data_IF_391148668419
#
_entry.id   IF_391148668419
#
_cell.length_a   1.000
_cell.length_b   1.000
_cell.length_c   1.000
_cell.angle_alpha   90.00
_cell.angle_beta   90.00
_cell.angle_gamma   90.00
#
_symmetry.space_group_name_H-M   'P 1'
#
loop_
_entity.id
_entity.type
_entity.pdbx_description
1 polymer ?
2 non-polymer ?
3 water ?
#
# COMPACT_ATOMS: atom_id res chain seq x y z
N UNK A 4 7.22 13.18 7.54
CA UNK A 4 7.94 11.93 7.17
C UNK A 4 7.04 10.68 7.30
N UNK A 5 7.50 9.58 6.72
CA UNK A 5 6.63 8.49 6.31
C UNK A 5 6.69 7.28 7.24
N UNK A 6 5.53 6.87 7.74
CA UNK A 6 5.40 5.64 8.50
C UNK A 6 4.80 4.56 7.61
N UNK A 7 4.88 3.31 8.06
CA UNK A 7 4.32 2.18 7.32
C UNK A 7 3.92 1.11 8.32
N UNK A 8 2.70 0.59 8.20
CA UNK A 8 2.20 -0.41 9.14
C UNK A 8 2.60 -1.82 8.71
N UNK A 9 3.59 -2.37 9.37
CA UNK A 9 4.07 -3.73 9.09
C UNK A 9 5.16 -4.12 10.08
N UNK A 10 5.54 -5.39 10.07
CA UNK A 10 6.75 -5.83 10.77
C UNK A 10 7.89 -5.83 9.77
N UNK A 11 9.09 -5.52 10.23
CA UNK A 11 10.25 -5.41 9.36
C UNK A 11 11.39 -6.24 9.94
N UNK A 12 11.80 -7.26 9.19
CA UNK A 12 12.84 -8.20 9.62
C UNK A 12 13.91 -8.27 8.55
N UNK A 13 15.14 -8.58 8.96
CA UNK A 13 16.19 -8.92 8.01
C UNK A 13 16.27 -10.44 7.96
N UNK A 14 16.04 -11.00 6.77
CA UNK A 14 16.05 -12.44 6.54
C UNK A 14 16.92 -12.76 5.34
N UNK A 15 17.99 -13.50 5.58
CA UNK A 15 18.94 -13.89 4.53
C UNK A 15 19.42 -12.67 3.74
N UNK A 16 19.80 -11.62 4.47
CA UNK A 16 20.26 -10.34 3.89
C UNK A 16 19.13 -9.46 3.30
N UNK A 18 15.77 -7.27 3.66
CA UNK A 18 14.79 -6.56 4.44
C UNK A 18 13.39 -6.92 3.99
N UNK A 19 12.64 -7.58 4.87
CA UNK A 19 11.34 -8.14 4.53
C UNK A 19 10.24 -7.51 5.38
N UNK A 20 9.24 -6.94 4.72
CA UNK A 20 8.06 -6.38 5.38
C UNK A 20 6.96 -7.45 5.48
N UNK A 21 6.42 -7.66 6.67
CA UNK A 21 5.33 -8.63 6.87
C UNK A 21 4.02 -7.93 7.24
N UNK A 22 2.96 -8.29 6.52
CA UNK A 22 1.65 -7.66 6.63
C UNK A 22 0.55 -8.72 6.71
N UNK A 23 -0.61 -8.34 7.21
CA UNK A 23 -1.75 -9.26 7.28
C UNK A 23 -2.84 -8.78 8.22
N UNK A 24 -3.94 -9.51 8.28
CA UNK A 24 -5.04 -9.20 9.20
C UNK A 24 -4.58 -9.28 10.64
N UNK A 25 -5.41 -8.75 11.54
CA UNK A 25 -5.11 -8.76 12.96
C UNK A 25 -5.26 -10.18 13.53
N UNK A 26 -4.41 -10.50 14.51
CA UNK A 26 -4.51 -11.73 15.30
C UNK A 26 -4.44 -13.01 14.43
N UNK A 27 -3.37 -13.11 13.64
CA UNK A 27 -3.07 -14.31 12.87
C UNK A 27 -1.70 -14.90 13.21
N UNK A 28 -0.93 -14.24 14.09
CA UNK A 28 0.37 -14.74 14.52
C UNK A 28 1.57 -14.08 13.86
N UNK A 29 1.43 -12.82 13.45
CA UNK A 29 2.52 -12.05 12.85
C UNK A 29 3.67 -11.84 13.83
N UNK A 30 3.36 -11.32 15.01
CA UNK A 30 4.38 -11.10 16.04
C UNK A 30 5.01 -12.42 16.49
N UNK A 31 4.21 -13.47 16.51
CA UNK A 31 4.69 -14.80 16.81
C UNK A 31 5.62 -15.29 15.70
N UNK A 32 5.34 -14.91 14.47
CA UNK A 32 6.21 -15.23 13.34
C UNK A 32 7.55 -14.53 13.45
N UNK A 33 7.54 -13.25 13.85
CA UNK A 33 8.79 -12.51 14.05
C UNK A 33 9.66 -13.23 15.07
N UNK A 34 9.10 -13.55 16.22
CA UNK A 34 9.82 -14.26 17.28
C UNK A 34 10.46 -15.54 16.74
N UNK A 35 9.65 -16.36 16.06
CA UNK A 35 10.14 -17.62 15.50
C UNK A 35 11.28 -17.40 14.50
N UNK A 36 11.16 -16.39 13.66
CA UNK A 36 12.23 -16.03 12.73
C UNK A 36 13.50 -15.58 13.46
N UNK A 37 13.33 -14.82 14.55
CA UNK A 37 14.49 -14.44 15.39
C UNK A 37 15.18 -15.69 15.93
N UNK A 38 14.37 -16.67 16.33
CA UNK A 38 14.86 -17.93 16.91
C UNK A 38 15.63 -18.77 15.88
N UNK A 39 15.31 -18.59 14.60
CA UNK A 39 16.05 -19.26 13.53
C UNK A 39 17.33 -18.52 13.13
N UNK A 40 17.64 -17.41 13.79
CA UNK A 40 18.89 -16.68 13.56
C UNK A 40 18.76 -15.43 12.72
N UNK A 41 17.53 -15.01 12.44
CA UNK A 41 17.28 -13.81 11.65
C UNK A 41 17.19 -12.61 12.60
N UNK A 42 16.89 -11.43 12.05
CA UNK A 42 16.97 -10.20 12.82
C UNK A 42 15.70 -9.36 12.76
N UNK A 43 15.43 -8.67 13.86
CA UNK A 43 14.31 -7.74 13.96
C UNK A 43 14.79 -6.33 13.61
N UNK A 44 14.01 -5.63 12.79
CA UNK A 44 14.20 -4.20 12.63
C UNK A 44 13.14 -3.49 13.45
N UNK A 45 11.87 -3.84 13.23
CA UNK A 45 10.79 -3.22 13.98
C UNK A 45 9.46 -4.00 13.97
N UNK A 46 8.73 -3.90 15.07
CA UNK A 46 7.40 -4.47 15.20
C UNK A 46 6.37 -3.37 14.93
N UNK A 47 5.24 -3.76 14.36
CA UNK A 47 4.08 -2.86 14.15
C UNK A 47 4.27 -1.72 13.14
N UNK A 48 5.12 -0.75 13.45
CA UNK A 48 5.28 0.45 12.61
C UNK A 48 6.72 0.70 12.23
N UNK A 49 6.93 1.20 11.00
CA UNK A 49 8.27 1.42 10.44
C UNK A 49 8.40 2.83 9.89
N UNK A 50 9.49 3.52 10.22
CA UNK A 50 9.83 4.76 9.54
C UNK A 50 10.52 4.42 8.22
N UNK A 51 10.12 5.10 7.15
CA UNK A 51 10.70 4.89 5.82
C UNK A 51 11.35 6.17 5.31
N UNK A 52 12.39 6.02 4.50
CA UNK A 52 13.04 7.15 3.85
C UNK A 52 13.85 6.72 2.62
N UNK A 53 14.15 7.68 1.76
CA UNK A 53 14.98 7.43 0.58
C UNK A 53 16.37 8.03 0.73
N UNK A 54 17.39 7.18 0.63
CA UNK A 54 18.79 7.63 0.70
C UNK A 54 19.65 6.87 -0.32
N UNK A 55 20.14 7.59 -1.33
CA UNK A 55 21.02 7.01 -2.37
C UNK A 55 20.31 5.94 -3.22
N UNK A 56 19.11 6.27 -3.69
CA UNK A 56 18.28 5.33 -4.45
C UNK A 56 18.06 4.01 -3.69
N UNK A 57 17.85 4.13 -2.38
CA UNK A 57 17.49 2.99 -1.53
C UNK A 57 16.31 3.36 -0.65
N UNK A 58 15.34 2.45 -0.56
CA UNK A 58 14.27 2.57 0.40
C UNK A 58 14.76 1.93 1.69
N UNK A 59 15.09 2.77 2.66
CA UNK A 59 15.56 2.31 3.96
C UNK A 59 14.44 2.37 5.00
N UNK A 60 14.31 1.31 5.78
CA UNK A 60 13.32 1.22 6.84
C UNK A 60 13.98 1.22 8.20
N UNK A 61 13.49 2.05 9.11
CA UNK A 61 14.08 2.20 10.43
C UNK A 61 13.00 2.25 11.50
N UNK A 62 13.33 1.73 12.68
CA UNK A 62 12.40 1.66 13.80
C UNK A 62 12.59 2.91 14.64
N UNK A 63 11.48 3.54 15.07
CA UNK A 63 11.63 4.68 15.98
C UNK A 63 12.11 4.23 17.35
N UNK A 64 12.84 5.08 18.05
CA UNK A 64 13.39 4.77 19.38
C UNK A 64 12.29 4.32 20.35
N UNK A 65 12.69 3.98 21.57
CA UNK A 65 11.75 3.63 22.64
C UNK A 65 11.14 2.27 22.39
N UNK A 66 10.47 2.13 21.25
CA UNK A 66 9.95 0.83 20.80
C UNK A 66 11.04 -0.08 20.26
N UNK A 67 12.20 0.47 19.92
CA UNK A 67 13.26 -0.32 19.32
C UNK A 67 13.71 -1.50 20.19
N UNK A 68 13.71 -2.69 19.60
CA UNK A 68 14.16 -3.90 20.30
C UNK A 68 13.05 -4.68 20.99
N UNK A 69 11.84 -4.14 21.00
CA UNK A 69 10.72 -4.77 21.71
C UNK A 69 9.66 -5.34 20.76
N UNK A 70 9.09 -6.47 21.17
CA UNK A 70 8.02 -7.16 20.45
C UNK A 70 6.90 -7.44 21.43
N UNK A 71 5.65 -7.28 21.00
CA UNK A 71 4.51 -7.62 21.83
C UNK A 71 3.88 -8.91 21.29
N UNK A 72 3.68 -9.89 22.18
CA UNK A 72 2.99 -11.13 21.85
C UNK A 72 1.96 -11.40 22.93
N UNK A 73 0.70 -11.48 22.55
CA UNK A 73 -0.38 -11.63 23.52
C UNK A 73 -0.21 -12.95 24.25
N UNK A 74 -0.28 -12.90 25.57
CA UNK A 74 0.01 -14.04 26.42
C UNK A 74 1.33 -13.86 27.14
N UNK A 75 2.33 -13.37 26.39
CA UNK A 75 3.66 -13.11 26.92
C UNK A 75 3.76 -11.67 27.40
N UNK A 76 3.34 -10.75 26.55
CA UNK A 76 3.51 -9.32 26.79
C UNK A 76 4.67 -8.77 26.00
N UNK A 77 5.42 -7.85 26.59
CA UNK A 77 6.59 -7.28 25.94
C UNK A 77 7.77 -8.24 26.01
N UNK A 78 8.57 -8.25 24.93
CA UNK A 78 9.76 -9.09 24.85
C UNK A 78 10.95 -8.22 24.48
N UNK A 79 11.87 -8.04 25.43
CA UNK A 79 13.14 -7.37 25.17
C UNK A 79 14.01 -8.34 24.36
N UNK A 80 13.91 -8.27 23.04
CA UNK A 80 14.57 -9.23 22.15
C UNK A 80 16.09 -9.29 22.33
N UNK A 81 16.75 -8.12 22.43
CA UNK A 81 18.19 -8.11 22.70
C UNK A 81 18.58 -8.87 23.96
N UNK A 82 17.87 -8.63 25.06
CA UNK A 82 18.14 -9.32 26.32
C UNK A 82 18.06 -10.84 26.15
N UNK A 83 17.06 -11.31 25.41
CA UNK A 83 16.77 -12.75 25.29
C UNK A 83 17.50 -13.44 24.14
N UNK A 84 17.82 -12.71 23.07
CA UNK A 84 18.40 -13.33 21.87
C UNK A 84 19.74 -12.72 21.42
N UNK A 85 20.28 -11.77 22.18
CA UNK A 85 21.58 -11.18 21.88
C UNK A 85 21.50 -9.85 21.15
N UNK A 86 22.58 -9.08 21.22
CA UNK A 86 22.64 -7.76 20.60
C UNK A 86 22.53 -7.86 19.07
N UNK A 87 23.12 -8.91 18.49
CA UNK A 87 23.08 -9.11 17.04
C UNK A 87 21.70 -9.55 16.50
N UNK A 88 20.73 -9.77 17.38
CA UNK A 88 19.38 -10.17 16.98
C UNK A 88 18.50 -8.99 16.53
N UNK A 89 18.98 -7.76 16.77
CA UNK A 89 18.27 -6.56 16.35
C UNK A 89 19.18 -5.65 15.53
N UNK A 90 18.57 -4.93 14.58
CA UNK A 90 19.28 -4.00 13.71
C UNK A 90 18.48 -2.71 13.64
N UNK A 91 19.18 -1.57 13.60
CA UNK A 91 18.49 -0.27 13.63
C UNK A 91 17.91 0.18 12.29
N UNK A 92 18.47 -0.30 11.19
CA UNK A 92 17.92 -0.04 9.86
C UNK A 92 18.39 -1.04 8.81
N UNK A 93 17.71 -1.05 7.67
CA UNK A 93 18.05 -1.93 6.56
C UNK A 93 17.23 -1.56 5.34
N UNK A 94 17.74 -1.87 4.15
CA UNK A 94 17.03 -1.62 2.90
C UNK A 94 15.83 -2.56 2.80
N UNK A 95 14.74 -2.08 2.23
CA UNK A 95 13.54 -2.87 1.98
C UNK A 95 13.71 -3.59 0.67
N UNK A 96 13.65 -4.92 0.69
CA UNK A 96 13.80 -5.73 -0.52
C UNK A 96 12.51 -6.43 -0.95
N UNK A 97 11.72 -6.87 0.03
CA UNK A 97 10.55 -7.70 -0.24
C UNK A 97 9.43 -7.35 0.72
N UNK A 98 8.21 -7.49 0.25
CA UNK A 98 7.01 -7.29 1.05
C UNK A 98 6.16 -8.55 0.97
N UNK A 99 5.98 -9.25 2.08
CA UNK A 99 5.13 -10.43 2.11
C UNK A 99 3.82 -10.09 2.79
N UNK A 100 2.71 -10.45 2.14
CA UNK A 100 1.37 -10.20 2.65
C UNK A 100 0.72 -11.54 2.95
N UNK A 101 0.55 -11.83 4.25
CA UNK A 101 -0.01 -13.10 4.71
C UNK A 101 -1.52 -13.07 4.53
N UNK A 102 -2.04 -14.00 3.73
CA UNK A 102 -3.45 -14.02 3.34
C UNK A 102 -4.10 -15.32 3.78
N UNK A 103 -5.37 -15.24 4.17
CA UNK A 103 -6.14 -16.43 4.53
C UNK A 103 -6.42 -17.19 3.24
N UNK A 104 -6.21 -18.51 3.24
CA UNK A 104 -6.40 -19.34 2.04
C UNK A 104 -7.68 -19.05 1.26
N UNK A 105 -8.78 -18.82 1.98
CA UNK A 105 -10.09 -18.61 1.34
C UNK A 105 -10.14 -17.31 0.52
N UNK A 106 -9.38 -16.30 0.98
CA UNK A 106 -9.36 -14.99 0.34
C UNK A 106 -8.24 -14.85 -0.69
N UNK A 108 -6.29 -15.04 -4.10
CA UNK A 108 -6.69 -15.02 -5.52
C UNK A 108 -6.25 -16.26 -6.29
N UNK A 109 -6.79 -16.43 -7.49
CA UNK A 109 -6.44 -17.58 -8.33
C UNK A 109 -4.97 -17.53 -8.71
N UNK A 110 -4.38 -18.72 -8.86
CA UNK A 110 -2.95 -18.87 -9.09
C UNK A 110 -2.70 -19.13 -10.57
N UNK A 111 -1.89 -18.28 -11.20
CA UNK A 111 -1.61 -18.39 -12.63
C UNK A 111 -0.61 -19.50 -12.89
N UNK A 112 0.48 -19.48 -12.11
CA UNK A 112 1.53 -20.48 -12.19
C UNK A 112 1.81 -21.02 -10.79
N UNK A 113 1.31 -22.23 -10.48
CA UNK A 113 1.49 -22.80 -9.14
C UNK A 113 2.92 -23.27 -8.84
N UNK A 114 3.81 -23.26 -9.83
CA UNK A 114 5.22 -23.59 -9.64
C UNK A 114 6.01 -22.39 -9.12
N UNK A 115 5.37 -21.21 -9.04
CA UNK A 115 5.99 -20.01 -8.49
C UNK A 115 5.06 -19.32 -7.49
N UNK A 116 5.60 -18.42 -6.66
CA UNK A 116 4.76 -17.67 -5.73
C UNK A 116 3.86 -16.67 -6.45
N UNK A 117 2.81 -16.21 -5.79
CA UNK A 117 1.96 -15.19 -6.37
C UNK A 117 2.61 -13.84 -6.15
N UNK A 118 3.29 -13.35 -7.19
CA UNK A 118 4.03 -12.09 -7.14
C UNK A 118 3.16 -10.91 -7.57
N UNK A 119 3.29 -9.81 -6.83
CA UNK A 119 2.72 -8.53 -7.20
C UNK A 119 3.80 -7.47 -6.94
N UNK A 120 3.44 -6.20 -7.11
CA UNK A 120 4.33 -5.08 -6.79
C UNK A 120 3.63 -4.10 -5.85
N UNK A 121 4.39 -3.60 -4.87
CA UNK A 121 3.95 -2.53 -3.97
C UNK A 121 4.72 -1.27 -4.28
N UNK A 122 4.01 -0.15 -4.37
CA UNK A 122 4.66 1.16 -4.50
C UNK A 122 4.86 1.74 -3.11
N UNK A 123 6.10 1.75 -2.66
CA UNK A 123 6.47 2.32 -1.36
C UNK A 123 7.32 3.57 -1.61
N UNK A 124 6.74 4.74 -1.35
CA UNK A 124 7.38 6.02 -1.68
C UNK A 124 7.91 6.03 -3.11
N UNK A 125 7.09 5.55 -4.04
CA UNK A 125 7.41 5.57 -5.46
C UNK A 125 8.41 4.53 -5.93
N UNK A 126 8.76 3.59 -5.06
CA UNK A 126 9.71 2.54 -5.41
C UNK A 126 8.97 1.21 -5.51
N UNK A 127 9.27 0.45 -6.56
CA UNK A 127 8.65 -0.85 -6.78
C UNK A 127 9.30 -1.88 -5.88
N UNK A 128 8.55 -2.34 -4.87
CA UNK A 128 8.99 -3.43 -4.02
C UNK A 128 8.20 -4.68 -4.40
N UNK A 129 8.90 -5.78 -4.73
CA UNK A 129 8.20 -7.03 -5.02
C UNK A 129 7.35 -7.47 -3.84
N UNK A 130 6.18 -8.02 -4.14
CA UNK A 130 5.20 -8.38 -3.11
C UNK A 130 4.69 -9.78 -3.37
N UNK A 131 4.70 -10.62 -2.34
CA UNK A 131 4.18 -11.98 -2.44
C UNK A 131 2.93 -12.10 -1.60
N UNK A 132 1.90 -12.71 -2.15
CA UNK A 132 0.72 -13.08 -1.39
C UNK A 132 0.91 -14.51 -0.91
N UNK A 133 1.05 -14.71 0.39
CA UNK A 133 1.31 -16.05 0.93
C UNK A 133 0.14 -16.58 1.73
N UNK A 134 -0.37 -17.77 1.36
CA UNK A 134 -1.48 -18.38 2.07
C UNK A 134 -1.06 -18.92 3.44
N UNK A 135 -1.81 -18.58 4.47
CA UNK A 135 -1.46 -18.96 5.83
C UNK A 135 -2.33 -20.13 6.31
N UNK A 136 -1.72 -21.30 6.45
CA UNK A 136 -2.36 -22.45 7.06
C UNK A 136 -1.81 -22.61 8.47
N UNK A 137 -2.66 -22.95 9.46
CA UNK A 137 -2.12 -23.07 10.81
C UNK A 137 -1.30 -24.35 10.98
N UNK A 138 -0.06 -24.21 11.47
CA UNK A 138 0.75 -25.36 11.84
C UNK A 138 1.35 -26.16 10.69
N UNK A 139 1.95 -25.46 9.73
CA UNK A 139 2.77 -26.11 8.69
C UNK A 139 4.19 -25.57 8.76
N UNK A 140 4.56 -25.07 9.94
CA UNK A 140 5.88 -24.49 10.18
C UNK A 140 6.08 -23.24 9.34
N UNK A 141 5.18 -22.27 9.54
CA UNK A 141 5.21 -20.99 8.83
C UNK A 141 6.57 -20.27 8.86
N UNK A 142 7.30 -20.32 9.99
CA UNK A 142 8.61 -19.68 9.99
C UNK A 142 9.54 -20.27 8.94
N UNK A 143 9.56 -21.60 8.84
CA UNK A 143 10.40 -22.26 7.85
C UNK A 143 9.92 -21.92 6.44
N UNK A 144 8.61 -21.81 6.27
CA UNK A 144 8.05 -21.51 4.96
C UNK A 144 8.42 -20.12 4.50
N UNK A 145 8.30 -19.15 5.39
CA UNK A 145 8.64 -17.76 5.11
C UNK A 145 10.15 -17.59 4.90
N UNK A 146 10.96 -18.29 5.68
CA UNK A 146 12.40 -18.28 5.48
C UNK A 146 12.76 -18.84 4.11
N UNK A 147 12.10 -19.92 3.72
CA UNK A 147 12.34 -20.57 2.43
C UNK A 147 11.86 -19.67 1.28
N UNK A 148 10.71 -19.03 1.47
CA UNK A 148 10.18 -18.09 0.49
C UNK A 148 11.15 -16.94 0.23
N UNK A 149 11.78 -16.45 1.28
CA UNK A 149 12.68 -15.29 1.19
C UNK A 149 14.00 -15.68 0.55
N UNK A 150 14.52 -16.85 0.90
CA UNK A 150 15.77 -17.34 0.30
C UNK A 150 15.60 -17.62 -1.19
N UNK A 151 14.45 -18.14 -1.56
CA UNK A 151 14.10 -18.34 -2.97
C UNK A 151 14.03 -17.02 -3.70
N UNK A 152 13.47 -16.02 -3.05
CA UNK A 152 13.36 -14.68 -3.64
C UNK A 152 14.75 -14.09 -3.93
N UNK A 153 15.65 -14.22 -2.96
CA UNK A 153 17.01 -13.70 -3.13
C UNK A 153 17.73 -14.38 -4.28
N UNK A 154 17.58 -15.70 -4.40
CA UNK A 154 18.13 -16.42 -5.54
C UNK A 154 17.54 -15.91 -6.85
N UNK A 155 16.23 -15.68 -6.84
CA UNK A 155 15.54 -15.20 -8.04
C UNK A 155 16.00 -13.80 -8.47
N UNK A 157 18.93 -12.48 -7.71
CA UNK A 157 20.28 -12.70 -8.20
C UNK A 157 20.29 -13.31 -9.59
N UNK A 158 19.22 -14.05 -9.92
CA UNK A 158 19.03 -14.59 -11.25
C UNK A 158 18.83 -13.51 -12.30
N UNK A 159 18.03 -12.50 -11.96
CA UNK A 159 17.80 -11.38 -12.88
C UNK A 159 19.04 -10.51 -12.99
N UNK A 160 19.74 -10.30 -11.88
CA UNK A 160 20.97 -9.53 -11.88
C UNK A 160 22.07 -10.19 -12.71
N UNK A 161 22.11 -11.52 -12.70
CA UNK A 161 23.02 -12.26 -13.57
C UNK A 161 22.64 -12.11 -15.03
N UNK A 162 21.34 -12.22 -15.32
CA UNK A 162 20.83 -12.10 -16.69
C UNK A 162 21.13 -10.73 -17.25
N UNK A 163 20.85 -9.68 -16.48
CA UNK A 163 21.15 -8.31 -16.91
C UNK A 163 22.64 -8.12 -17.19
N UNK A 164 23.48 -8.56 -16.26
CA UNK A 164 24.93 -8.51 -16.46
C UNK A 164 25.40 -9.39 -17.62
N UNK A 165 24.65 -10.47 -17.90
CA UNK A 165 24.94 -11.34 -19.03
C UNK A 165 24.77 -10.61 -20.36
N UNK A 166 23.93 -9.58 -20.38
CA UNK A 166 23.84 -8.71 -21.56
C UNK A 166 25.00 -7.70 -21.59
N UNK A 167 26.22 -8.25 -21.59
CA UNK A 167 27.45 -7.50 -21.91
C UNK A 167 27.78 -7.67 -23.40
N UNK A 168 27.08 -8.57 -24.08
CA UNK A 168 27.36 -8.90 -25.47
C UNK A 168 26.86 -7.81 -26.42
N UNK B 4 -14.86 1.24 10.10
CA UNK B 4 -15.86 2.33 9.92
C UNK B 4 -15.20 3.68 10.12
N UNK B 5 -15.18 4.50 9.08
CA UNK B 5 -14.62 5.85 9.16
C UNK B 5 -15.06 6.70 7.98
N UNK B 6 -15.61 7.88 8.27
CA UNK B 6 -16.08 8.80 7.24
C UNK B 6 -15.02 9.84 6.92
N UNK B 7 -14.72 10.01 5.63
CA UNK B 7 -13.70 10.95 5.17
C UNK B 7 -14.34 12.04 4.32
N UNK B 8 -13.63 13.16 4.17
CA UNK B 8 -14.01 14.18 3.21
C UNK B 8 -13.10 14.09 1.98
N UNK B 9 -13.65 13.58 0.89
CA UNK B 9 -12.90 13.41 -0.36
C UNK B 9 -13.80 12.84 -1.45
N UNK B 10 -13.27 12.75 -2.66
CA UNK B 10 -13.97 12.12 -3.78
C UNK B 10 -13.36 10.77 -4.09
N UNK B 11 -14.20 9.78 -4.37
CA UNK B 11 -13.73 8.44 -4.67
C UNK B 11 -14.23 8.00 -6.03
N UNK B 12 -13.29 7.69 -6.94
CA UNK B 12 -13.59 7.29 -8.31
C UNK B 12 -12.80 6.05 -8.70
N UNK B 13 -13.33 5.26 -9.63
CA UNK B 13 -12.62 4.12 -10.17
C UNK B 13 -12.08 4.48 -11.54
N UNK B 14 -10.76 4.48 -11.68
CA UNK B 14 -10.07 4.88 -12.90
C UNK B 14 -9.13 3.77 -13.34
N UNK B 15 -9.41 3.16 -14.48
CA UNK B 15 -8.56 2.11 -15.03
C UNK B 15 -8.38 1.00 -13.99
N UNK B 16 -9.49 0.53 -13.43
CA UNK B 16 -9.53 -0.50 -12.38
C UNK B 16 -8.90 -0.10 -11.03
N UNK B 18 -9.19 2.28 -7.59
CA UNK B 18 -9.98 3.15 -6.73
C UNK B 18 -9.09 4.30 -6.28
N UNK B 19 -9.47 5.52 -6.65
CA UNK B 19 -8.62 6.69 -6.42
C UNK B 19 -9.33 7.72 -5.55
N UNK B 20 -8.74 8.03 -4.40
CA UNK B 20 -9.25 9.07 -3.51
C UNK B 20 -8.64 10.41 -3.89
N UNK B 21 -9.47 11.42 -4.13
CA UNK B 21 -9.00 12.74 -4.51
C UNK B 21 -9.27 13.78 -3.41
N UNK B 22 -8.19 14.41 -2.94
CA UNK B 22 -8.22 15.33 -1.81
C UNK B 22 -7.67 16.68 -2.22
N UNK B 23 -8.07 17.73 -1.51
CA UNK B 23 -7.53 19.07 -1.76
C UNK B 23 -8.29 20.15 -1.00
N UNK B 24 -7.84 21.39 -1.15
CA UNK B 24 -8.51 22.53 -0.53
C UNK B 24 -9.87 22.79 -1.18
N UNK B 25 -10.73 23.53 -0.48
CA UNK B 25 -12.07 23.83 -0.96
C UNK B 25 -12.03 24.74 -2.19
N UNK B 26 -12.97 24.50 -3.11
CA UNK B 26 -13.14 25.33 -4.31
C UNK B 26 -11.89 25.40 -5.19
N UNK B 27 -11.45 24.25 -5.67
CA UNK B 27 -10.33 24.16 -6.62
C UNK B 27 -10.68 23.31 -7.86
N UNK B 28 -11.94 22.89 -7.98
CA UNK B 28 -12.40 22.11 -9.12
C UNK B 28 -12.39 20.61 -8.94
N UNK B 29 -12.43 20.14 -7.69
CA UNK B 29 -12.44 18.70 -7.40
C UNK B 29 -13.65 18.04 -8.03
N UNK B 30 -14.85 18.56 -7.74
CA UNK B 30 -16.08 18.00 -8.29
C UNK B 30 -16.16 18.15 -9.80
N UNK B 31 -15.61 19.25 -10.32
CA UNK B 31 -15.51 19.45 -11.76
C UNK B 31 -14.60 18.40 -12.39
N UNK B 32 -13.54 18.05 -11.67
CA UNK B 32 -12.62 17.00 -12.12
C UNK B 32 -13.31 15.64 -12.16
N UNK B 33 -14.19 15.37 -11.19
CA UNK B 33 -14.93 14.13 -11.17
C UNK B 33 -15.74 14.02 -12.46
N UNK B 34 -16.53 15.06 -12.76
CA UNK B 34 -17.32 15.11 -14.00
C UNK B 34 -16.48 14.79 -15.23
N UNK B 35 -15.35 15.48 -15.37
CA UNK B 35 -14.46 15.34 -16.52
C UNK B 35 -13.94 13.91 -16.67
N UNK B 36 -13.66 13.24 -15.56
CA UNK B 36 -13.22 11.86 -15.56
C UNK B 36 -14.35 10.91 -15.95
N UNK B 37 -15.56 11.21 -15.52
CA UNK B 37 -16.74 10.42 -15.89
C UNK B 37 -16.97 10.49 -17.40
N UNK B 38 -16.78 11.68 -17.97
CA UNK B 38 -16.91 11.90 -19.41
C UNK B 38 -15.83 11.14 -20.20
N UNK B 39 -14.67 11.01 -19.58
CA UNK B 39 -13.57 10.20 -20.13
C UNK B 39 -13.86 8.69 -20.13
N UNK B 40 -14.92 8.27 -19.43
CA UNK B 40 -15.35 6.87 -19.41
C UNK B 40 -15.03 6.14 -18.10
N UNK B 41 -14.79 6.89 -17.03
CA UNK B 41 -14.48 6.33 -15.72
C UNK B 41 -15.70 6.40 -14.83
N UNK B 42 -15.60 5.87 -13.62
CA UNK B 42 -16.76 5.66 -12.76
C UNK B 42 -16.68 6.41 -11.44
N UNK B 43 -17.83 6.87 -10.96
CA UNK B 43 -17.96 7.56 -9.67
C UNK B 43 -18.35 6.56 -8.56
N UNK B 44 -17.64 6.60 -7.44
CA UNK B 44 -18.08 5.89 -6.23
C UNK B 44 -18.88 6.88 -5.37
N UNK B 45 -18.30 8.05 -5.11
CA UNK B 45 -19.09 9.30 -4.93
C UNK B 45 -18.30 10.55 -4.53
N UNK B 46 -19.04 11.65 -4.34
CA UNK B 46 -18.51 13.00 -4.23
C UNK B 46 -18.73 13.51 -2.82
N UNK B 47 -17.75 14.26 -2.31
CA UNK B 47 -17.82 14.97 -1.02
C UNK B 47 -17.53 14.08 0.20
N UNK B 48 -18.37 13.06 0.42
CA UNK B 48 -18.19 12.16 1.56
C UNK B 48 -17.96 10.73 1.06
N UNK B 49 -17.20 9.96 1.85
CA UNK B 49 -16.89 8.57 1.51
C UNK B 49 -16.73 7.72 2.79
N UNK B 50 -17.45 6.61 2.86
CA UNK B 50 -17.36 5.67 3.99
C UNK B 50 -16.25 4.66 3.73
N UNK B 51 -15.23 4.65 4.58
CA UNK B 51 -14.11 3.71 4.47
C UNK B 51 -14.25 2.60 5.50
N UNK B 52 -14.00 1.36 5.07
CA UNK B 52 -13.95 0.22 5.98
C UNK B 52 -12.78 -0.70 5.62
N UNK B 53 -12.27 -1.41 6.63
CA UNK B 53 -11.23 -2.39 6.44
C UNK B 53 -11.84 -3.78 6.43
N UNK B 54 -11.58 -4.53 5.36
CA UNK B 54 -12.05 -5.91 5.22
C UNK B 54 -10.97 -6.72 4.53
N UNK B 55 -10.68 -7.91 5.05
CA UNK B 55 -9.76 -8.84 4.40
C UNK B 55 -8.41 -8.20 4.06
N UNK B 56 -7.91 -7.38 4.99
CA UNK B 56 -6.66 -6.63 4.83
C UNK B 56 -6.66 -5.70 3.61
N UNK B 57 -7.85 -5.23 3.23
CA UNK B 57 -8.04 -4.28 2.14
C UNK B 57 -8.86 -3.09 2.65
N UNK B 58 -8.65 -1.93 2.03
CA UNK B 58 -9.40 -0.72 2.35
C UNK B 58 -10.47 -0.47 1.30
N UNK B 59 -11.73 -0.74 1.66
CA UNK B 59 -12.86 -0.56 0.75
C UNK B 59 -13.54 0.78 1.01
N UNK B 60 -13.92 1.46 -0.07
CA UNK B 60 -14.63 2.74 0.00
C UNK B 60 -16.04 2.59 -0.51
N UNK B 61 -17.02 2.96 0.31
CA UNK B 61 -18.44 2.83 -0.04
C UNK B 61 -19.07 4.21 -0.05
N UNK B 62 -20.28 4.31 -0.60
CA UNK B 62 -21.03 5.57 -0.60
C UNK B 62 -22.33 5.46 0.16
N UNK B 63 -22.62 6.44 1.04
CA UNK B 63 -23.92 6.45 1.72
C UNK B 63 -25.08 6.45 0.73
N UNK B 64 -26.12 5.68 1.03
CA UNK B 64 -27.26 5.50 0.13
C UNK B 64 -27.83 6.81 -0.40
N UNK B 65 -27.95 7.82 0.47
CA UNK B 65 -28.55 9.10 0.11
C UNK B 65 -27.72 9.87 -0.94
N UNK B 66 -26.39 9.82 -0.81
CA UNK B 66 -25.49 10.55 -1.71
C UNK B 66 -25.04 9.71 -2.90
N UNK B 67 -25.76 8.61 -3.17
CA UNK B 67 -25.37 7.66 -4.22
C UNK B 67 -25.72 8.18 -5.61
N UNK B 68 -24.68 8.40 -6.42
CA UNK B 68 -24.85 8.77 -7.83
C UNK B 68 -25.15 10.23 -8.10
N UNK B 69 -24.84 11.09 -7.14
CA UNK B 69 -25.08 12.53 -7.28
C UNK B 69 -23.78 13.32 -7.15
N UNK B 70 -23.66 14.39 -7.95
CA UNK B 70 -22.52 15.30 -7.87
C UNK B 70 -23.03 16.73 -7.76
N UNK B 71 -22.39 17.52 -6.90
CA UNK B 71 -22.75 18.92 -6.71
C UNK B 71 -21.61 19.78 -7.24
N UNK B 72 -21.96 20.67 -8.16
CA UNK B 72 -21.01 21.59 -8.78
C UNK B 72 -21.62 22.97 -8.81
N UNK B 73 -20.91 23.97 -8.30
CA UNK B 73 -21.48 25.31 -8.17
C UNK B 73 -21.74 25.91 -9.55
N UNK B 74 -22.96 26.36 -9.78
CA UNK B 74 -23.39 26.84 -11.08
C UNK B 74 -24.39 25.89 -11.73
N UNK B 75 -24.10 24.60 -11.66
CA UNK B 75 -24.97 23.56 -12.23
C UNK B 75 -25.95 23.01 -11.20
N UNK B 76 -25.45 22.71 -10.00
CA UNK B 76 -26.26 22.14 -8.93
C UNK B 76 -26.11 20.63 -8.87
N UNK B 77 -27.19 19.94 -8.49
CA UNK B 77 -27.16 18.48 -8.37
C UNK B 77 -27.20 17.82 -9.75
N UNK B 78 -26.34 16.81 -9.94
CA UNK B 78 -26.26 16.09 -11.22
C UNK B 78 -26.45 14.60 -11.02
N UNK B 79 -27.62 14.09 -11.42
CA UNK B 79 -27.90 12.66 -11.43
C UNK B 79 -27.00 12.00 -12.48
N UNK B 80 -25.89 11.43 -12.02
CA UNK B 80 -24.87 10.90 -12.93
C UNK B 80 -25.36 9.69 -13.75
N UNK B 81 -26.02 8.71 -13.10
CA UNK B 81 -26.60 7.58 -13.82
C UNK B 81 -27.49 7.96 -15.01
N UNK B 82 -28.32 8.97 -14.82
CA UNK B 82 -29.25 9.39 -15.87
C UNK B 82 -28.53 10.08 -17.03
N UNK B 83 -27.50 10.86 -16.73
CA UNK B 83 -26.75 11.61 -17.76
C UNK B 83 -25.64 10.80 -18.43
N UNK B 84 -24.99 9.90 -17.69
CA UNK B 84 -23.85 9.15 -18.22
C UNK B 84 -24.05 7.63 -18.20
N UNK B 85 -25.28 7.18 -17.99
CA UNK B 85 -25.59 5.74 -18.02
C UNK B 85 -25.36 5.03 -16.70
N UNK B 86 -25.95 3.85 -16.56
CA UNK B 86 -25.88 3.07 -15.33
C UNK B 86 -24.46 2.60 -15.00
N UNK B 87 -23.68 2.26 -16.04
CA UNK B 87 -22.33 1.75 -15.84
C UNK B 87 -21.32 2.85 -15.46
N UNK B 88 -21.78 4.09 -15.31
CA UNK B 88 -20.93 5.21 -14.95
C UNK B 88 -20.82 5.45 -13.44
N UNK B 89 -21.45 4.58 -12.65
CA UNK B 89 -21.37 4.66 -11.19
C UNK B 89 -21.24 3.27 -10.58
N UNK B 90 -20.54 3.17 -9.45
CA UNK B 90 -20.38 1.92 -8.72
C UNK B 90 -20.51 2.18 -7.21
N UNK B 91 -20.99 1.17 -6.48
CA UNK B 91 -21.23 1.31 -5.03
C UNK B 91 -19.96 1.19 -4.20
N UNK B 92 -19.22 0.10 -4.39
CA UNK B 92 -17.98 -0.15 -3.65
C UNK B 92 -16.80 -0.38 -4.59
N UNK B 93 -15.60 -0.09 -4.07
CA UNK B 93 -14.37 -0.47 -4.73
C UNK B 93 -13.22 -0.37 -3.73
N UNK B 94 -12.20 -1.21 -3.90
CA UNK B 94 -11.00 -1.13 -3.08
C UNK B 94 -10.29 0.18 -3.35
N UNK B 95 -9.76 0.80 -2.29
CA UNK B 95 -8.94 1.99 -2.44
C UNK B 95 -7.56 1.50 -2.82
N UNK B 96 -7.05 1.99 -3.95
CA UNK B 96 -5.71 1.63 -4.43
C UNK B 96 -4.74 2.78 -4.27
N UNK B 97 -5.19 3.98 -4.65
CA UNK B 97 -4.33 5.16 -4.71
C UNK B 97 -5.04 6.33 -4.07
N UNK B 98 -4.25 7.26 -3.54
CA UNK B 98 -4.75 8.53 -3.04
C UNK B 98 -4.01 9.64 -3.76
N UNK B 99 -4.75 10.61 -4.28
CA UNK B 99 -4.16 11.77 -4.95
C UNK B 99 -4.57 13.02 -4.20
N UNK B 100 -3.57 13.82 -3.84
CA UNK B 100 -3.79 15.06 -3.11
C UNK B 100 -3.49 16.25 -4.04
N UNK B 101 -4.54 16.95 -4.46
CA UNK B 101 -4.40 18.12 -5.32
C UNK B 101 -3.90 19.32 -4.52
N UNK B 102 -2.66 19.73 -4.80
CA UNK B 102 -2.02 20.82 -4.06
C UNK B 102 -1.72 21.98 -5.00
N UNK B 103 -1.77 23.20 -4.47
CA UNK B 103 -1.44 24.37 -5.25
C UNK B 103 0.09 24.55 -5.28
N UNK B 104 0.66 24.86 -6.46
CA UNK B 104 2.10 24.98 -6.68
C UNK B 104 2.88 25.67 -5.55
N UNK B 105 2.32 26.75 -5.01
CA UNK B 105 3.02 27.55 -3.99
C UNK B 105 3.23 26.77 -2.69
N UNK B 106 2.33 25.82 -2.42
CA UNK B 106 2.42 24.96 -1.23
C UNK B 106 2.92 23.55 -1.58
N UNK B 108 5.96 20.87 -1.99
CA UNK B 108 7.34 20.66 -1.53
C UNK B 108 8.36 20.58 -2.67
N UNK B 109 9.64 20.50 -2.32
CA UNK B 109 10.72 20.39 -3.31
C UNK B 109 10.85 18.95 -3.83
N UNK B 112 13.47 14.54 -7.22
CA UNK B 112 13.42 13.65 -8.38
C UNK B 112 12.29 14.08 -9.31
N UNK B 113 12.59 14.93 -10.31
CA UNK B 113 11.57 15.40 -11.25
C UNK B 113 11.16 14.37 -12.32
N UNK B 114 11.85 13.23 -12.37
CA UNK B 114 11.51 12.15 -13.31
C UNK B 114 10.30 11.32 -12.85
N UNK B 115 9.91 11.45 -11.57
CA UNK B 115 8.79 10.70 -11.00
C UNK B 115 7.82 11.61 -10.24
N UNK B 116 6.61 11.11 -9.94
CA UNK B 116 5.68 11.87 -9.11
C UNK B 116 6.16 12.00 -7.66
N UNK B 117 5.62 12.97 -6.93
CA UNK B 117 5.97 13.10 -5.51
C UNK B 117 5.11 12.13 -4.72
N UNK B 118 5.68 10.95 -4.45
CA UNK B 118 4.99 9.90 -3.70
C UNK B 118 5.16 10.06 -2.21
N UNK B 119 4.08 9.81 -1.48
CA UNK B 119 4.12 9.66 -0.04
C UNK B 119 3.30 8.42 0.32
N UNK B 120 3.15 8.15 1.61
CA UNK B 120 2.34 7.02 2.06
C UNK B 120 1.45 7.43 3.23
N UNK B 121 0.33 6.73 3.37
CA UNK B 121 -0.66 7.05 4.39
C UNK B 121 -1.23 5.76 4.99
N UNK B 122 -1.31 5.72 6.31
CA UNK B 122 -1.96 4.61 7.00
C UNK B 122 -3.43 4.97 7.23
N UNK B 123 -4.32 4.34 6.48
CA UNK B 123 -5.75 4.55 6.62
C UNK B 123 -6.37 3.26 7.14
N UNK B 124 -6.88 3.31 8.38
CA UNK B 124 -7.44 2.14 9.07
C UNK B 124 -6.46 0.96 9.07
N UNK B 125 -5.21 1.25 9.34
CA UNK B 125 -4.16 0.23 9.41
C UNK B 125 -3.79 -0.37 8.06
N UNK B 126 -4.04 0.36 6.97
CA UNK B 126 -3.71 -0.11 5.64
C UNK B 126 -2.90 0.96 4.92
N UNK B 127 -1.80 0.53 4.32
CA UNK B 127 -0.87 1.42 3.67
C UNK B 127 -1.35 1.78 2.28
N UNK B 128 -1.63 3.07 2.07
CA UNK B 128 -2.13 3.55 0.80
C UNK B 128 -1.17 4.61 0.26
N UNK B 129 -0.61 4.38 -0.95
CA UNK B 129 0.30 5.36 -1.52
C UNK B 129 -0.41 6.66 -1.85
N UNK B 130 0.28 7.77 -1.66
CA UNK B 130 -0.30 9.10 -1.77
C UNK B 130 0.54 9.96 -2.69
N UNK B 131 -0.10 10.60 -3.68
CA UNK B 131 0.61 11.49 -4.60
C UNK B 131 0.17 12.92 -4.41
N UNK B 132 1.14 13.83 -4.32
CA UNK B 132 0.87 15.26 -4.29
C UNK B 132 1.03 15.78 -5.70
N UNK B 133 -0.05 16.30 -6.28
CA UNK B 133 -0.04 16.76 -7.66
C UNK B 133 -0.33 18.26 -7.73
N UNK B 134 0.51 19.02 -8.45
CA UNK B 134 0.31 20.46 -8.65
C UNK B 134 -0.67 20.78 -9.77
N UNK B 135 -1.73 21.51 -9.44
CA UNK B 135 -2.74 21.92 -10.43
C UNK B 135 -2.43 23.32 -10.98
N UNK B 136 -2.91 23.59 -12.19
CA UNK B 136 -2.63 24.86 -12.88
C UNK B 136 -3.90 25.45 -13.49
N UNK B 140 -4.65 20.81 -18.67
CA UNK B 140 -5.66 19.80 -18.94
C UNK B 140 -5.70 18.76 -17.83
N UNK B 141 -6.24 19.16 -16.68
CA UNK B 141 -6.18 18.36 -15.45
C UNK B 141 -6.74 16.93 -15.58
N UNK B 142 -7.91 16.75 -16.20
CA UNK B 142 -8.48 15.41 -16.32
C UNK B 142 -7.53 14.42 -17.01
N UNK B 143 -6.94 14.82 -18.13
CA UNK B 143 -6.00 13.97 -18.84
C UNK B 143 -4.75 13.69 -18.02
N UNK B 144 -4.21 14.75 -17.40
CA UNK B 144 -3.04 14.62 -16.54
C UNK B 144 -3.25 13.58 -15.44
N UNK B 145 -4.38 13.68 -14.73
CA UNK B 145 -4.65 12.79 -13.62
C UNK B 145 -4.95 11.36 -14.08
N UNK B 146 -5.67 11.21 -15.18
CA UNK B 146 -5.91 9.87 -15.70
C UNK B 146 -4.58 9.24 -16.09
N UNK B 147 -3.68 10.04 -16.67
CA UNK B 147 -2.36 9.56 -17.06
C UNK B 147 -1.55 9.17 -15.82
N UNK B 148 -1.65 9.98 -14.77
CA UNK B 148 -0.97 9.69 -13.50
C UNK B 148 -1.40 8.36 -12.92
N UNK B 149 -2.71 8.08 -12.99
CA UNK B 149 -3.27 6.85 -12.43
C UNK B 149 -2.86 5.63 -13.25
N UNK B 150 -2.98 5.73 -14.57
CA UNK B 150 -2.57 4.64 -15.45
C UNK B 150 -1.09 4.35 -15.27
N UNK B 151 -0.30 5.41 -15.11
CA UNK B 151 1.13 5.28 -14.82
C UNK B 151 1.34 4.47 -13.55
N UNK B 152 0.53 4.76 -12.54
CA UNK B 152 0.60 4.05 -11.27
C UNK B 152 0.20 2.57 -11.39
N UNK B 153 -0.84 2.29 -12.17
CA UNK B 153 -1.23 0.90 -12.40
C UNK B 153 -0.15 0.14 -13.17
N UNK B 154 0.48 0.83 -14.12
CA UNK B 154 1.61 0.27 -14.84
C UNK B 154 2.72 -0.05 -13.85
N UNK B 155 2.89 0.84 -12.88
CA UNK B 155 3.90 0.70 -11.84
C UNK B 155 3.59 -0.48 -10.90
N UNK B 157 2.47 -3.26 -11.77
CA UNK B 157 2.88 -4.50 -12.45
C UNK B 157 4.41 -4.61 -12.48
N UNK B 158 5.05 -3.79 -13.31
CA UNK B 158 6.50 -3.81 -13.46
C UNK B 158 7.01 -2.87 -14.53
#
# INVERSE_FOLDING_TARGET
SNAKQTWHANFLVIDKXGVLITGEANIGKSELSLALIDRGHQLVCDDVIDLKQENNQLIGSCPSVANGYILITGIGIIDVPKLFGLDAVVNQHEVHLSISLVKPEKXPLLDDPLNPLYRTEIILGINVPKILFPIHPGRNLPLLIETLVRNHRLKXEGYDSSHHFHEHFRKARDNYDSKKN
SNAKQTWHANFLVIDKXGVLITGEANIGKSELSLALIDRGHQLVCDDVIDLKQENNQLIGSCPSVANGYILITGIGIIDVPKLFGLDAVVNQHEVHLSISLVKPEKXPLLDDPLNPLYRTEIILGINVPKILFPIHPGRNLPLLIETLVRNHRLKXEGYDSSHHFHEHFRKARDNYDSKKN
#
